data_IF_150217730182
#
_entry.id   IF_150217730182
#
_cell.length_a   1.000
_cell.length_b   1.000
_cell.length_c   1.000
_cell.angle_alpha   90.00
_cell.angle_beta   90.00
_cell.angle_gamma   90.00
#
_symmetry.space_group_name_H-M   'P 1'
#
loop_
_entity.id
_entity.type
_entity.pdbx_description
1 polymer ?
#
# COMPACT_ATOMS: atom_id res chain seq x y z
N UNK A 1 45.82 19.40 8.36
CA UNK A 1 44.58 18.74 8.66
C UNK A 1 43.70 19.62 7.88
N UNK A 2 44.00 19.31 6.09
CA UNK A 2 43.14 19.94 5.07
C UNK A 2 43.13 18.69 4.29
N UNK A 3 42.33 17.69 4.81
CA UNK A 3 42.06 16.97 3.81
C UNK A 3 39.97 16.08 4.30
N UNK A 4 39.92 16.49 5.12
CA UNK A 4 38.08 16.18 5.46
C UNK A 4 37.15 17.24 5.00
N UNK A 5 37.72 18.29 4.02
CA UNK A 5 36.63 18.70 3.79
C UNK A 5 36.15 18.76 2.39
N UNK A 6 37.01 17.97 1.64
CA UNK A 6 37.04 17.30 0.23
C UNK A 6 35.87 16.07 0.29
N UNK A 7 35.60 15.53 0.97
CA UNK A 7 34.36 14.47 1.36
C UNK A 7 32.97 15.34 1.24
N UNK A 8 32.58 16.17 1.69
CA UNK A 8 31.88 16.18 2.23
C UNK A 8 30.93 17.15 1.13
N UNK A 9 31.37 17.44 -0.29
CA UNK A 9 30.58 18.46 -1.30
C UNK A 9 30.75 18.12 -2.67
N UNK A 10 30.84 16.38 -2.74
CA UNK A 10 30.50 15.33 -3.57
C UNK A 10 29.10 14.11 -3.44
N UNK A 11 28.10 14.69 -2.33
CA UNK A 11 26.95 14.22 -2.17
C UNK A 11 25.62 15.09 -2.64
N UNK A 12 26.16 16.11 -2.58
CA UNK A 12 25.17 16.77 -3.14
C UNK A 12 24.52 17.07 -4.88
N UNK A 13 24.65 16.31 -5.59
CA UNK A 13 24.48 16.41 -7.09
C UNK A 13 24.62 15.08 -8.15
N UNK A 14 23.86 13.95 -7.07
CA UNK A 14 23.19 12.89 -8.15
C UNK A 14 21.53 13.11 -8.17
N UNK A 15 20.78 13.95 -7.22
CA UNK A 15 19.67 14.85 -7.45
C UNK A 15 19.45 15.43 -8.45
N UNK A 16 19.68 14.82 -9.50
CA UNK A 16 18.67 15.27 -10.75
C UNK A 16 18.07 14.28 -12.07
N UNK A 17 16.82 14.14 -12.87
CA UNK A 17 16.75 13.73 -13.46
C UNK A 17 16.59 12.28 -13.89
N UNK A 18 15.82 11.61 -12.83
CA UNK A 18 15.34 10.10 -13.59
C UNK A 18 13.57 10.81 -13.34
N UNK A 19 12.95 11.44 -14.09
CA UNK A 19 11.88 11.79 -14.41
C UNK A 19 11.31 10.31 -15.17
N UNK A 20 11.16 9.34 -14.78
CA UNK A 20 10.61 8.38 -15.39
C UNK A 20 9.20 8.24 -15.61
N UNK A 21 9.01 8.94 -16.72
CA UNK A 21 7.34 8.80 -16.95
C UNK A 21 6.52 8.02 -16.45
N UNK A 22 5.78 8.22 -15.33
CA UNK A 22 4.99 7.50 -15.14
C UNK A 22 3.45 7.29 -16.35
N UNK A 23 3.66 6.43 -17.06
CA UNK A 23 2.43 6.02 -18.23
C UNK A 23 1.36 6.44 -16.98
N UNK A 24 0.64 7.55 -17.43
CA UNK A 24 -0.59 7.73 -17.33
C UNK A 24 -1.68 6.62 -17.91
N UNK A 25 -1.56 5.50 -17.82
CA UNK A 25 -2.99 4.67 -18.59
C UNK A 25 -3.42 5.26 -19.28
N UNK A 26 -3.18 5.41 -20.34
CA UNK A 26 -4.45 5.18 -21.67
C UNK A 26 -5.68 4.12 -21.27
N UNK A 27 -6.89 4.73 -21.67
CA UNK A 27 -7.31 3.45 -21.59
C UNK A 27 -7.16 2.58 -22.11
N UNK A 28 -7.03 1.11 -21.14
CA UNK A 28 -6.73 -0.18 -21.24
C UNK A 28 -7.92 -1.32 -21.98
N UNK A 29 -8.13 -2.31 -22.12
CA UNK A 29 -8.79 -3.13 -22.27
C UNK A 29 -10.50 -3.47 -21.43
N UNK A 30 -10.93 -3.25 -21.75
CA UNK A 30 -12.75 -3.63 -20.67
C UNK A 30 -12.20 -4.42 -19.75
N UNK A 31 -11.76 -5.96 -20.19
CA UNK A 31 -11.46 -6.74 -19.33
C UNK A 31 -10.20 -6.07 -18.39
N UNK A 32 -9.62 -5.25 -18.87
CA UNK A 32 -8.52 -4.92 -18.22
C UNK A 32 -9.01 -3.99 -16.61
N UNK A 33 -9.51 -3.47 -17.18
CA UNK A 33 -10.65 -2.06 -16.16
C UNK A 33 -11.63 -3.06 -15.20
N UNK A 34 -12.27 -4.19 -16.08
CA UNK A 34 -12.89 -4.67 -15.14
C UNK A 34 -12.59 -5.07 -14.12
N UNK A 35 -11.16 -6.29 -14.22
CA UNK A 35 -10.49 -6.60 -13.26
C UNK A 35 -9.95 -5.75 -12.29
N UNK A 36 -9.53 -4.56 -12.92
CA UNK A 36 -9.00 -2.98 -11.63
C UNK A 36 -10.37 -2.40 -11.26
N UNK A 37 -11.48 -2.34 -11.29
CA UNK A 37 -12.79 -2.11 -10.89
C UNK A 37 -12.88 -2.89 -9.23
N UNK A 38 -13.37 -4.44 -10.09
CA UNK A 38 -13.46 -5.28 -9.48
C UNK A 38 -11.91 -5.39 -8.50
N UNK A 39 -11.10 -5.17 -8.05
CA UNK A 39 -10.08 -5.28 -7.55
C UNK A 39 -10.08 -4.45 -6.43
N UNK A 40 -10.38 -3.08 -6.95
CA UNK A 40 -10.39 -1.81 -5.83
C UNK A 40 -12.28 -1.92 -4.86
N UNK A 41 -13.01 -2.84 -5.59
CA UNK A 41 -14.30 -2.91 -4.95
C UNK A 41 -13.67 -3.91 -3.89
N UNK A 42 -12.60 -5.35 -3.65
CA UNK A 42 -12.11 -5.63 -2.41
C UNK A 42 -10.91 -5.23 -1.45
N UNK A 43 -10.76 -3.64 -1.65
CA UNK A 43 -9.66 -2.82 -1.36
C UNK A 43 -10.73 -2.00 -0.02
N UNK A 44 -10.12 -2.06 1.01
CA UNK A 44 -10.99 -1.18 1.99
C UNK A 44 -10.44 0.39 2.01
N UNK A 45 -11.13 1.40 2.08
CA UNK A 45 -10.99 2.43 2.32
C UNK A 45 -10.55 3.01 3.14
N UNK A 46 -9.94 3.98 3.48
CA UNK A 46 -9.10 4.67 3.44
C UNK A 46 -9.71 5.61 5.04
N UNK A 47 -9.28 5.38 6.10
CA UNK A 47 -10.28 6.26 7.42
C UNK A 47 -9.87 7.45 6.87
N UNK A 48 -10.87 8.37 7.76
CA UNK A 48 -10.93 10.05 7.86
C UNK A 48 -9.72 10.50 7.77
N UNK A 49 -9.19 11.42 7.29
CA UNK A 49 -7.86 12.09 7.68
C UNK A 49 -6.72 11.54 6.65
N UNK A 50 -6.53 10.39 6.15
CA UNK A 50 -5.66 10.13 5.66
C UNK A 50 -6.02 10.35 3.65
N UNK A 51 -5.16 11.02 3.17
CA UNK A 51 -4.97 11.36 1.83
C UNK A 51 -4.18 10.18 0.80
N UNK A 52 -4.82 9.84 0.41
CA UNK A 52 -4.30 9.04 -1.34
C UNK A 52 -2.74 10.17 -1.50
N UNK A 53 -1.81 9.32 -1.62
CA UNK A 53 -0.43 9.62 -2.31
C UNK A 53 -0.14 8.97 -3.38
N UNK A 54 -0.37 7.62 -3.84
CA UNK A 54 -0.45 6.97 -4.52
C UNK A 54 -0.67 5.71 -4.39
N UNK A 55 -0.90 5.38 -5.70
CA UNK A 55 -0.83 3.43 -5.95
C UNK A 55 0.59 2.86 -6.93
N UNK A 56 0.74 1.38 -6.57
CA UNK A 56 2.21 1.12 -7.12
C UNK A 56 1.51 -0.32 -7.64
N UNK A 57 1.64 -0.88 -8.43
CA UNK A 57 1.41 -2.05 -9.31
C UNK A 57 2.75 -2.79 -9.04
N UNK A 58 2.64 -4.21 -9.03
CA UNK A 58 3.78 -4.74 -9.36
C UNK A 58 4.23 -5.37 -10.66
N UNK A 59 5.21 -4.90 -10.87
CA UNK A 59 5.53 -4.95 -12.87
C UNK A 59 5.69 -6.70 -12.77
N UNK A 60 5.29 -7.56 -11.69
CA UNK A 60 5.74 -9.16 -12.18
C UNK A 60 4.26 -9.61 -12.13
N UNK A 61 3.38 -9.12 -11.10
CA UNK A 61 1.95 -9.51 -11.03
C UNK A 61 1.03 -8.48 -10.98
N UNK A 62 0.67 -7.60 -12.11
CA UNK A 62 -0.13 -6.55 -11.86
C UNK A 62 -1.38 -6.72 -10.86
N UNK A 63 -1.74 -8.07 -10.38
CA UNK A 63 -2.86 -8.16 -9.57
C UNK A 63 -2.25 -7.60 -8.43
N UNK A 64 -1.29 -7.35 -7.99
CA UNK A 64 -0.71 -7.05 -6.48
C UNK A 64 -0.80 -5.82 -6.62
N UNK A 65 -1.12 -4.79 -5.73
CA UNK A 65 -1.53 -3.46 -5.40
C UNK A 65 -0.67 -2.92 -4.37
N UNK A 66 -0.24 -2.15 -3.97
CA UNK A 66 0.31 -1.34 -2.95
C UNK A 66 -0.64 0.35 -2.98
N UNK A 67 -1.30 0.23 -2.26
CA UNK A 67 -1.91 1.75 -1.67
C UNK A 67 -0.94 2.65 -0.85
N UNK A 68 -0.85 3.97 -1.03
CA UNK A 68 -0.39 4.52 0.09
C UNK A 68 -1.05 5.69 0.43
N UNK A 69 -1.09 5.64 1.46
CA UNK A 69 -2.02 6.93 2.03
C UNK A 69 -1.08 7.58 3.13
N UNK A 70 -1.45 9.06 3.48
CA UNK A 70 -0.45 9.99 4.05
C UNK A 70 -1.59 10.88 5.28
N UNK A 71 -1.26 11.06 6.27
CA UNK A 71 -2.51 12.04 7.24
C UNK A 71 -1.89 13.06 6.92
N UNK A 72 -2.47 14.40 6.89
CA UNK A 72 -2.28 15.80 6.50
C UNK A 72 -1.74 16.65 7.94
N UNK A 73 -2.30 15.63 8.69
CA UNK A 73 -1.76 16.69 10.47
C UNK A 73 -1.14 15.31 11.27
N UNK A 74 -0.50 15.92 11.89
CA UNK A 74 0.11 14.54 12.91
C UNK A 74 -0.96 14.59 14.25
N UNK A 75 -1.79 13.98 13.17
CA UNK A 75 -2.93 13.24 14.08
C UNK A 75 -2.01 12.22 14.98
N UNK A 76 -2.76 12.30 16.41
CA UNK A 76 -2.79 11.28 17.25
C UNK A 76 -3.09 9.82 16.80
N UNK A 77 -2.54 9.01 15.45
CA UNK A 77 -3.92 7.91 14.95
C UNK A 77 -4.00 6.92 16.58
N UNK A 78 -5.16 7.02 16.62
CA UNK A 78 -5.39 5.76 17.96
C UNK A 78 -5.84 4.59 17.09
N UNK A 79 -4.61 3.33 17.04
CA UNK A 79 -4.36 2.57 16.52
C UNK A 79 -5.62 1.09 16.67
N UNK A 80 -6.76 1.26 17.66
CA UNK A 80 -7.75 0.92 18.35
C UNK A 80 -8.79 1.32 18.02
N UNK A 81 -9.68 2.56 17.35
CA UNK A 81 -9.99 2.74 16.20
C UNK A 81 -9.70 2.48 15.01
N UNK A 82 -8.35 2.48 14.43
CA UNK A 82 -8.27 2.26 13.14
C UNK A 82 -8.16 0.72 12.93
N UNK A 83 -7.88 -0.08 13.63
CA UNK A 83 -8.06 -1.48 13.77
C UNK A 83 -9.55 -1.73 14.08
N UNK A 84 -10.30 -1.20 14.63
CA UNK A 84 -11.68 -1.91 14.54
C UNK A 84 -12.20 -1.13 13.42
N UNK A 85 -11.93 -0.15 12.73
CA UNK A 85 -12.27 -0.09 11.44
C UNK A 85 -11.89 -0.46 10.19
N UNK A 86 -10.80 -1.42 10.15
CA UNK A 86 -10.64 -1.76 9.22
C UNK A 86 -10.94 -3.62 9.33
N UNK A 87 -11.20 -3.81 10.57
CA UNK A 87 -11.69 -5.55 10.82
C UNK A 87 -13.04 -5.31 10.43
N UNK A 88 -14.36 -4.16 10.78
CA UNK A 88 -15.17 -4.14 10.28
C UNK A 88 -15.31 -4.12 8.64
N UNK A 89 -15.03 -2.99 8.27
CA UNK A 89 -14.52 -2.54 6.63
C UNK A 89 -14.41 -3.83 6.03
N UNK A 90 -12.88 -4.74 6.49
CA UNK A 90 -12.91 -6.08 5.84
C UNK A 90 -13.90 -7.26 6.01
N UNK A 91 -14.59 -7.30 7.13
CA UNK A 91 -15.37 -8.74 7.02
C UNK A 91 -16.86 -8.45 6.48
N UNK A 92 -16.81 -6.71 5.82
CA UNK A 92 -18.13 -6.68 4.96
C UNK A 92 -18.04 -6.85 3.54
N UNK A 93 -16.24 -6.92 3.34
CA UNK A 93 -15.73 -7.30 2.35
C UNK A 93 -15.31 -8.47 1.40
N UNK A 94 -15.78 -9.25 2.78
CA UNK A 94 -15.70 -10.61 2.76
C UNK A 94 -14.32 -11.26 3.03
N UNK A 95 -13.48 -10.23 3.96
CA UNK A 95 -11.94 -11.53 4.05
C UNK A 95 -11.98 -11.80 5.71
N UNK A 96 -11.33 -12.46 5.22
CA UNK A 96 -11.11 -13.57 6.92
C UNK A 96 -9.48 -12.78 7.49
N UNK A 97 -9.86 -12.19 8.82
CA UNK A 97 -8.98 -12.02 9.84
C UNK A 97 -7.91 -13.20 9.98
N UNK A 98 -6.74 -13.17 9.76
CA UNK A 98 -5.49 -13.97 9.65
C UNK A 98 -4.96 -13.80 11.04
N UNK A 99 -4.01 -12.39 11.28
CA UNK A 99 -3.67 -12.11 12.57
C UNK A 99 -3.52 -10.74 12.36
N UNK A 100 -3.05 -10.38 13.73
CA UNK A 100 -2.59 -8.65 13.97
C UNK A 100 -1.22 -8.58 14.68
N UNK A 101 -0.80 -7.24 14.53
CA UNK A 101 0.37 -6.74 15.12
C UNK A 101 0.02 -5.23 15.84
N UNK A 102 -0.04 -5.06 17.35
CA UNK A 102 -0.35 -3.73 17.74
C UNK A 102 0.63 -3.01 18.49
N UNK A 103 1.36 -2.35 18.02
CA UNK A 103 2.17 -1.44 19.51
C UNK A 103 1.85 0.22 18.85
N UNK A 104 2.60 0.69 20.10
CA UNK A 104 2.43 2.14 20.43
C UNK A 104 2.88 3.19 18.97
N UNK A 105 3.38 2.80 18.10
CA UNK A 105 4.18 3.16 17.04
C UNK A 105 3.14 2.85 15.39
N UNK A 106 3.04 1.46 15.54
CA UNK A 106 2.64 0.64 14.66
C UNK A 106 1.54 -0.26 15.13
N UNK A 107 0.38 0.18 13.71
CA UNK A 107 -0.54 -1.14 13.53
C UNK A 107 -0.55 -1.80 12.41
N UNK A 108 -0.49 -3.81 12.34
CA UNK A 108 -0.34 -4.43 10.98
C UNK A 108 -1.33 -5.25 11.47
N UNK A 109 -2.58 -5.71 9.89
CA UNK A 109 -3.54 -6.56 9.78
C UNK A 109 -3.16 -7.34 8.67
N UNK A 110 -3.34 -8.34 9.14
CA UNK A 110 -3.28 -9.70 8.15
C UNK A 110 -4.78 -10.40 7.64
N UNK A 111 -5.35 -9.89 6.55
CA UNK A 111 -6.35 -10.91 6.09
C UNK A 111 -6.05 -11.45 5.04
N UNK A 112 -7.19 -12.53 4.74
CA UNK A 112 -7.00 -13.36 3.54
C UNK A 112 -8.26 -13.54 3.17
N UNK A 113 -8.81 -14.06 2.16
CA UNK A 113 -9.95 -14.66 0.95
C UNK A 113 -9.66 -15.78 0.10
N UNK A 114 -10.66 -16.34 0.09
CA UNK A 114 -10.33 -17.51 -0.85
C UNK A 114 -10.06 -16.89 -2.25
N UNK A 115 -9.41 -18.08 -2.82
CA UNK A 115 -8.72 -17.83 -3.87
C UNK A 115 -7.21 -17.70 -3.98
N UNK A 116 -6.46 -17.67 -2.65
CA UNK A 116 -5.12 -17.31 -2.46
C UNK A 116 -5.01 -15.37 -2.38
N UNK A 117 -5.74 -15.34 -1.79
CA UNK A 117 -5.85 -13.57 -1.70
C UNK A 117 -5.44 -13.37 -0.27
N UNK A 118 -4.60 -12.46 -0.41
CA UNK A 118 -4.16 -11.41 0.66
C UNK A 118 -3.77 -10.31 0.83
N UNK A 119 -4.61 -9.80 1.70
CA UNK A 119 -4.67 -7.97 1.98
C UNK A 119 -3.98 -7.61 3.62
N UNK A 120 -3.07 -6.93 3.52
CA UNK A 120 -2.08 -6.58 4.45
C UNK A 120 -2.76 -5.03 4.51
N UNK A 121 -2.68 -4.79 6.02
CA UNK A 121 -3.08 -2.87 6.34
C UNK A 121 -1.63 -2.85 7.41
N UNK A 122 -1.20 -1.72 6.99
CA UNK A 122 -0.19 -1.35 8.17
C UNK A 122 0.24 0.06 8.16
N UNK A 123 -0.12 1.15 9.11
CA UNK A 123 -0.19 1.74 9.64
C UNK A 123 0.97 2.16 10.46
N UNK A 124 2.19 3.01 9.81
CA UNK A 124 3.15 2.79 10.80
C UNK A 124 3.33 5.34 10.88
N UNK A 125 3.19 5.05 12.13
CA UNK A 125 2.76 7.09 12.07
C UNK A 125 2.32 7.87 11.91
N UNK A 126 2.29 8.14 10.36
CA UNK A 126 1.27 8.83 9.66
C UNK A 126 1.01 8.20 8.80
N UNK A 127 1.63 7.07 8.18
CA UNK A 127 1.13 6.41 6.88
C UNK A 127 0.77 4.99 7.19
N UNK A 128 -0.41 4.87 6.23
CA UNK A 128 -1.15 4.10 6.12
C UNK A 128 -0.77 3.28 5.05
N UNK A 129 -0.50 2.12 4.73
CA UNK A 129 -0.18 1.32 3.17
C UNK A 129 -1.46 0.43 3.31
N UNK A 130 -1.87 -0.40 2.40
CA UNK A 130 -2.40 -1.70 2.50
C UNK A 130 -2.39 -1.97 0.95
N UNK A 131 -1.57 -3.16 1.15
CA UNK A 131 -1.34 -4.10 0.31
C UNK A 131 -1.90 -5.27 -0.33
N UNK A 132 -2.74 -5.44 -1.17
CA UNK A 132 -3.09 -6.99 -1.74
C UNK A 132 -2.24 -7.64 -2.76
N UNK A 133 -2.41 -8.49 -2.36
CA UNK A 133 -1.80 -9.85 -3.29
C UNK A 133 -2.60 -11.02 -3.77
N UNK A 134 -2.00 -11.37 -4.52
CA UNK A 134 -3.13 -12.93 -5.26
C UNK A 134 -2.03 -13.53 -5.92
N UNK A 135 -1.86 -14.85 -5.11
CA UNK A 135 -1.39 -15.84 -5.28
C UNK A 135 -1.11 -16.58 -6.29
N UNK A 136 -0.04 -16.53 -7.00
CA UNK A 136 -0.32 -17.00 -8.56
C UNK A 136 -0.78 -18.72 -8.34
N UNK A 137 -1.62 -19.10 -8.99
CA UNK A 137 -1.26 -20.52 -9.62
C UNK A 137 -0.22 -21.04 -9.95
N UNK A 138 -0.24 -22.00 -9.41
CA UNK A 138 1.11 -23.01 -9.55
C UNK A 138 0.27 -23.15 -11.08
N UNK A 139 0.56 -23.24 -12.41
CA UNK A 139 0.98 -23.96 -13.36
C UNK A 139 1.32 -25.29 -12.94
N UNK A 140 0.74 -26.31 -13.20
CA UNK A 140 0.77 -27.96 -12.80
C UNK A 140 1.17 -27.90 -14.07
N UNK A 141 2.94 -28.44 -14.35
CA UNK A 141 3.69 -29.01 -14.83
C UNK A 141 3.19 -30.24 -15.37
#
# INVERSE_FOLDING_TARGET
MLQLALFFSLFLLSACSDQKKQKIAKQGNPAELEETVARMSYIPDAPFGFRLQGVVYDQHNPKNVQILYRSAKKISIDFKDLRQTYLASMEMLGWDFVSEYVNADELFLLFSRPGKMWCQVRCEQNILTVVMMVGQKKDRL
#
